data_IF_130417089061
#
_entry.id   IF_130417089061
#
_cell.length_a   1.000
_cell.length_b   1.000
_cell.length_c   1.000
_cell.angle_alpha   90.00
_cell.angle_beta   90.00
_cell.angle_gamma   90.00
#
_symmetry.space_group_name_H-M   'P 1'
#
loop_
_entity.id
_entity.type
_entity.pdbx_description
1 polymer ?
#
# COMPACT_ATOMS: atom_id res chain seq x y z
N UNK A 1 6.25 -16.09 7.41
CA UNK A 1 5.16 -16.90 8.31
C UNK A 1 3.55 -17.24 7.51
N UNK A 2 3.80 -18.40 8.31
CA UNK A 2 3.12 -19.60 7.55
C UNK A 2 1.38 -18.83 7.92
N UNK A 3 0.23 -19.18 6.70
CA UNK A 3 -1.26 -18.65 7.31
C UNK A 3 -1.78 -19.82 8.02
N UNK A 4 -1.32 -20.77 8.30
CA UNK A 4 -1.47 -22.04 9.37
C UNK A 4 -1.36 -21.74 10.70
N UNK A 5 0.13 -20.51 11.01
CA UNK A 5 0.12 -20.49 12.22
C UNK A 5 -0.31 -19.08 12.32
N UNK A 6 -1.70 -18.63 11.92
CA UNK A 6 -1.84 -17.01 12.57
C UNK A 6 -3.08 -17.36 12.72
N UNK A 7 -3.20 -16.56 14.31
CA UNK A 7 -4.39 -16.71 14.68
C UNK A 7 -5.39 -16.23 14.18
N UNK A 8 -5.80 -16.46 13.03
CA UNK A 8 -7.34 -15.60 12.14
C UNK A 8 -8.91 -16.18 12.87
N UNK A 9 -9.49 -16.18 13.55
CA UNK A 9 -10.79 -16.16 13.78
C UNK A 9 -10.76 -17.14 14.71
N UNK A 10 -9.66 -17.69 15.40
CA UNK A 10 -9.96 -18.15 16.32
C UNK A 10 -10.71 -17.93 18.02
N UNK A 11 -10.98 -16.89 18.05
CA UNK A 11 -11.91 -16.30 19.23
C UNK A 11 -13.04 -15.49 18.56
N UNK A 12 -13.57 -15.77 17.35
CA UNK A 12 -14.23 -15.08 16.88
C UNK A 12 -15.63 -15.72 17.27
N UNK A 13 -16.92 -15.38 16.77
CA UNK A 13 -18.15 -15.56 16.19
C UNK A 13 -18.29 -16.34 15.25
N UNK A 14 -17.23 -16.18 13.99
CA UNK A 14 -17.58 -16.27 12.63
C UNK A 14 -15.92 -16.57 12.41
N UNK A 15 -15.71 -18.19 11.80
CA UNK A 15 -14.52 -19.10 11.63
C UNK A 15 -14.28 -19.12 10.15
N UNK A 16 -13.72 -18.94 9.43
CA UNK A 16 -13.19 -18.90 8.34
C UNK A 16 -12.54 -20.20 7.95
N UNK A 17 -12.82 -21.20 7.74
CA UNK A 17 -12.13 -22.61 6.67
C UNK A 17 -10.84 -21.71 5.63
N UNK A 18 -9.57 -21.66 6.04
CA UNK A 18 -8.70 -21.63 5.47
C UNK A 18 -8.73 -22.32 3.91
N UNK A 19 -8.26 -23.94 4.01
CA UNK A 19 -8.31 -24.67 3.50
C UNK A 19 -9.20 -25.02 2.79
N UNK A 20 -10.82 -24.88 2.80
CA UNK A 20 -11.74 -24.84 1.99
C UNK A 20 -12.05 -23.77 1.51
N UNK A 21 -11.66 -22.45 2.36
CA UNK A 21 -11.69 -21.50 0.53
C UNK A 21 -10.74 -21.33 -0.34
N UNK A 22 -9.56 -21.63 0.03
CA UNK A 22 -7.99 -22.10 -1.02
C UNK A 22 -8.86 -23.28 -2.22
N UNK A 23 -9.26 -23.98 -1.66
CA UNK A 23 -10.10 -25.08 -2.32
C UNK A 23 -11.09 -24.83 -3.55
N UNK A 24 -12.20 -23.79 -2.46
CA UNK A 24 -12.78 -23.34 -4.07
C UNK A 24 -12.23 -22.44 -4.71
N UNK A 25 -11.20 -21.83 -4.12
CA UNK A 25 -10.49 -20.77 -5.12
C UNK A 25 -9.90 -21.47 -6.39
N UNK A 26 -9.03 -22.11 -6.01
CA UNK A 26 -8.41 -23.34 -6.81
C UNK A 26 -9.46 -23.47 -8.40
N UNK A 27 -10.56 -23.74 -7.70
CA UNK A 27 -11.68 -24.59 -8.64
C UNK A 27 -12.06 -23.15 -9.66
N UNK A 28 -12.00 -22.01 -9.14
CA UNK A 28 -13.17 -20.80 -9.83
C UNK A 28 -11.80 -20.46 -10.51
N UNK A 29 -10.14 -20.69 -10.35
CA UNK A 29 -9.04 -19.78 -10.80
C UNK A 29 -8.96 -20.22 -12.42
N UNK A 30 -8.90 -19.06 -13.28
CA UNK A 30 -8.73 -18.91 -14.73
C UNK A 30 -7.33 -19.65 -15.30
N UNK A 31 -7.45 -19.94 -16.31
CA UNK A 31 -5.84 -20.19 -16.69
C UNK A 31 -4.71 -18.84 -16.74
N UNK A 32 -5.62 -17.55 -16.49
CA UNK A 32 -3.99 -16.35 -16.19
C UNK A 32 -4.67 -15.83 -15.05
N UNK A 33 -4.56 -16.60 -13.63
CA UNK A 33 -4.57 -16.50 -12.00
C UNK A 33 -3.73 -14.90 -11.69
N UNK A 34 -4.36 -14.08 -11.03
CA UNK A 34 -3.77 -13.07 -10.35
C UNK A 34 -2.65 -14.01 -9.60
N UNK A 35 -1.16 -13.39 -10.08
CA UNK A 35 0.23 -13.98 -9.39
C UNK A 35 0.08 -13.31 -8.01
N UNK A 36 -0.15 -11.63 -8.24
CA UNK A 36 1.19 -11.00 -7.16
C UNK A 36 0.43 -9.48 -7.36
N UNK A 37 0.60 -9.37 -6.04
CA UNK A 37 0.40 -7.51 -5.96
C UNK A 37 1.26 -6.95 -6.31
N UNK A 38 1.33 -5.76 -7.26
CA UNK A 38 2.44 -5.43 -7.62
C UNK A 38 3.06 -4.37 -6.67
N UNK A 39 1.82 -3.49 -6.21
CA UNK A 39 2.29 -2.60 -5.55
C UNK A 39 0.63 -2.26 -4.40
N UNK A 40 1.27 -1.39 -2.85
CA UNK A 40 -0.29 -1.40 -2.34
C UNK A 40 0.18 -0.44 -1.66
N UNK A 41 -0.53 1.13 -1.99
CA UNK A 41 -0.07 2.60 -1.76
C UNK A 41 -1.00 3.28 -0.49
N UNK A 42 0.25 3.88 0.21
CA UNK A 42 -0.32 4.82 0.97
C UNK A 42 0.05 6.46 1.20
N UNK A 43 -0.58 7.01 1.50
CA UNK A 43 0.02 8.88 1.67
C UNK A 43 0.77 8.66 2.67
N UNK A 44 1.82 9.45 2.38
CA UNK A 44 2.90 10.11 3.35
C UNK A 44 3.23 11.03 3.35
N UNK A 45 3.62 11.77 5.09
CA UNK A 45 4.02 13.53 4.86
C UNK A 45 5.25 13.79 4.10
N UNK A 46 5.72 13.27 4.32
CA UNK A 46 7.23 13.50 3.99
C UNK A 46 8.02 12.65 2.81
N UNK A 47 8.38 12.34 1.70
CA UNK A 47 8.92 11.87 1.15
C UNK A 47 10.06 11.46 1.57
N UNK A 48 10.95 12.09 2.22
CA UNK A 48 12.68 11.71 2.56
C UNK A 48 12.80 10.76 4.52
N UNK A 49 11.65 11.79 4.66
CA UNK A 49 11.36 10.91 5.99
C UNK A 49 11.00 9.32 5.83
N UNK A 50 10.01 9.05 4.68
CA UNK A 50 9.52 7.87 4.32
C UNK A 50 10.07 7.19 3.81
N UNK A 51 11.45 7.65 2.38
CA UNK A 51 12.53 7.07 2.21
C UNK A 51 13.65 6.31 3.32
N UNK A 52 13.71 7.17 4.28
CA UNK A 52 14.62 7.06 5.34
C UNK A 52 14.20 5.54 5.97
N UNK A 53 13.08 5.80 6.74
CA UNK A 53 12.46 4.55 6.95
C UNK A 53 12.53 3.45 6.44
N UNK A 54 11.99 3.81 5.26
CA UNK A 54 12.00 2.13 4.25
C UNK A 54 13.11 1.91 3.87
N UNK A 55 14.28 2.57 3.34
CA UNK A 55 15.43 2.55 2.67
C UNK A 55 16.18 1.90 3.60
N UNK A 56 16.88 3.28 4.51
CA UNK A 56 18.00 3.44 5.48
C UNK A 56 17.45 2.39 6.54
N UNK A 57 16.36 2.84 6.97
CA UNK A 57 16.53 1.68 8.14
C UNK A 57 16.00 -0.01 8.29
N UNK A 58 14.50 0.14 7.07
CA UNK A 58 14.57 -1.35 6.94
C UNK A 58 15.18 -1.93 5.78
N UNK A 59 15.73 -1.52 4.72
CA UNK A 59 16.33 -1.90 3.48
C UNK A 59 15.86 -2.23 2.78
N UNK A 60 14.78 -1.59 2.42
CA UNK A 60 14.23 -1.71 0.92
C UNK A 60 14.45 -0.66 0.21
N UNK A 61 15.08 -1.21 -0.86
CA UNK A 61 15.32 0.13 -1.58
C UNK A 61 14.58 0.58 -2.50
N UNK A 62 14.79 1.75 -3.03
CA UNK A 62 13.76 2.85 -3.57
C UNK A 62 14.13 2.82 -5.15
N UNK A 63 13.05 1.97 -5.42
CA UNK A 63 13.25 1.03 -7.03
C UNK A 63 12.95 2.19 -8.09
N UNK A 64 12.11 3.55 -7.35
CA UNK A 64 11.00 4.43 -8.28
C UNK A 64 11.07 5.05 -7.92
N UNK A 65 10.72 6.20 -8.17
CA UNK A 65 10.25 7.88 -7.87
C UNK A 65 9.95 8.73 -8.92
N UNK A 66 8.34 8.97 -9.23
CA UNK A 66 8.30 9.21 -10.34
C UNK A 66 7.46 11.05 -9.40
N UNK A 67 7.63 12.22 -10.44
CA UNK A 67 6.74 13.17 -10.26
C UNK A 67 5.89 13.30 -11.13
N UNK A 68 4.54 13.72 -10.66
CA UNK A 68 3.14 14.20 -11.67
C UNK A 68 2.72 15.26 -11.40
N UNK A 69 2.88 16.37 -11.83
CA UNK A 69 2.36 17.84 -11.69
C UNK A 69 1.25 18.27 -11.74
N UNK A 70 0.30 17.26 -12.09
CA UNK A 70 -1.26 16.82 -12.12
C UNK A 70 -2.16 16.22 -11.78
N UNK A 71 -3.10 16.43 -11.10
CA UNK A 71 -4.02 15.39 -10.31
C UNK A 71 -4.64 14.36 -11.69
N UNK A 72 -4.55 13.16 -11.50
CA UNK A 72 -4.73 12.44 -12.46
C UNK A 72 -5.79 11.74 -12.90
N UNK A 73 -6.94 12.58 -11.75
CA UNK A 73 -8.63 12.47 -12.17
C UNK A 73 -9.07 13.54 -12.66
N UNK A 74 -8.63 14.61 -11.77
CA UNK A 74 -9.06 15.94 -11.81
C UNK A 74 -8.66 17.04 -13.25
N UNK A 75 -7.17 16.32 -13.75
CA UNK A 75 -6.10 17.31 -13.80
C UNK A 75 -5.59 19.29 -13.42
N UNK A 76 -6.11 19.03 -12.85
CA UNK A 76 -5.69 20.26 -11.92
C UNK A 76 -4.18 20.23 -11.41
N UNK A 77 -3.71 21.34 -11.22
CA UNK A 77 -2.20 21.00 -10.57
C UNK A 77 -2.62 21.19 -9.64
N UNK A 78 -1.53 20.03 -9.00
CA UNK A 78 -1.73 19.44 -7.58
C UNK A 78 -0.46 18.29 -7.61
N UNK A 79 0.86 18.47 -7.64
CA UNK A 79 2.16 18.17 -8.02
C UNK A 79 1.92 17.34 -6.75
N UNK A 80 2.63 16.05 -6.75
CA UNK A 80 3.19 14.37 -6.16
C UNK A 80 4.36 14.19 -6.77
N UNK A 81 5.00 13.17 -5.79
CA UNK A 81 5.61 12.27 -5.76
C UNK A 81 5.24 11.32 -5.23
N UNK A 82 5.33 9.80 -6.38
CA UNK A 82 5.41 8.69 -5.80
C UNK A 82 6.42 7.53 -6.08
N UNK A 83 6.42 7.36 -4.71
CA UNK A 83 8.12 6.30 -4.37
C UNK A 83 7.44 4.98 -4.26
N UNK A 84 8.57 3.99 -4.91
CA UNK A 84 8.11 2.53 -4.46
C UNK A 84 9.26 2.14 -4.22
N UNK A 85 9.21 1.20 -3.13
CA UNK A 85 9.94 0.60 -2.15
C UNK A 85 9.78 -1.06 -2.61
N UNK A 86 11.02 -1.65 -2.63
CA UNK A 86 11.24 -2.75 -3.29
C UNK A 86 11.08 -4.51 -1.99
N UNK A 87 9.83 -5.15 -2.22
CA UNK A 87 10.33 -5.88 -1.29
C UNK A 87 10.92 -7.47 -2.04
N UNK A 88 11.57 -8.04 -0.66
CA UNK A 88 11.92 -9.50 -1.65
C UNK A 88 11.69 -9.95 -2.73
N UNK A 89 10.62 -10.47 -2.88
CA UNK A 89 9.57 -10.77 -3.76
C UNK A 89 9.09 -9.78 -5.08
N UNK A 90 10.10 -8.92 -4.89
CA UNK A 90 9.73 -7.98 -6.46
C UNK A 90 8.40 -6.96 -6.27
N UNK A 91 7.92 -7.21 -5.20
CA UNK A 91 6.73 -6.58 -4.91
C UNK A 91 6.69 -5.28 -4.23
N UNK A 92 6.41 -4.20 -4.03
CA UNK A 92 6.66 -2.96 -3.95
C UNK A 92 5.10 -1.83 -2.64
N UNK A 93 5.78 -1.63 -1.98
CA UNK A 93 5.30 -0.91 -1.04
C UNK A 93 5.27 0.71 -1.57
N UNK A 94 4.19 1.36 -2.05
CA UNK A 94 4.59 2.88 -2.60
C UNK A 94 3.62 3.58 -1.81
N UNK A 95 4.02 5.00 -1.84
CA UNK A 95 3.73 6.35 -1.26
C UNK A 95 3.68 7.10 -1.73
N UNK A 96 2.65 8.08 -1.52
CA UNK A 96 2.68 9.47 -2.15
C UNK A 96 2.54 10.61 -1.18
N UNK A 97 3.23 11.72 -1.84
CA UNK A 97 3.61 12.72 -1.25
C UNK A 97 2.98 13.71 -1.97
N UNK A 98 1.83 14.52 -1.07
CA UNK A 98 1.22 15.91 -1.78
C UNK A 98 1.79 16.87 -1.08
N UNK A 99 3.21 17.47 -1.07
CA UNK A 99 3.55 18.33 -1.06
C UNK A 99 2.70 19.47 -0.53
N UNK A 100 1.73 20.15 -1.78
CA UNK A 100 0.73 20.64 -0.92
C UNK A 100 -0.29 20.70 -0.14
N UNK A 101 -0.70 19.36 0.10
CA UNK A 101 -1.85 19.15 0.49
C UNK A 101 -1.75 19.22 2.46
N UNK A 102 -0.74 19.14 2.83
CA UNK A 102 -0.52 19.64 4.70
C UNK A 102 -0.84 20.97 4.45
N UNK A 103 0.14 22.14 3.60
CA UNK A 103 -0.07 23.45 3.25
C UNK A 103 -1.86 23.73 3.31
N UNK A 104 -2.50 23.32 3.41
CA UNK A 104 -3.94 23.34 2.85
C UNK A 104 -4.70 23.47 4.20
N UNK A 105 -5.46 24.95 4.14
CA UNK A 105 -6.53 25.07 5.33
C UNK A 105 -6.87 23.97 6.14
N UNK A 106 -7.93 22.97 4.67
CA UNK A 106 -8.89 22.54 4.71
C UNK A 106 -7.90 20.73 5.02
N UNK A 107 -7.20 20.90 4.96
CA UNK A 107 -5.94 19.40 4.66
C UNK A 107 -6.06 18.79 5.91
N UNK A 108 -6.53 19.43 7.22
CA UNK A 108 -6.12 18.87 8.48
C UNK A 108 -6.93 17.56 8.57
N UNK A 109 -5.41 16.58 9.27
CA UNK A 109 -5.92 15.20 9.26
C UNK A 109 -6.08 14.44 10.51
N UNK A 110 -7.74 14.35 10.81
CA UNK A 110 -8.15 14.82 11.99
C UNK A 110 -9.10 13.16 11.75
N UNK A 111 -7.95 12.29 12.19
CA UNK A 111 -7.96 10.72 12.77
C UNK A 111 -7.43 10.24 11.44
N UNK A 112 -8.22 9.91 10.41
CA UNK A 112 -7.86 8.57 9.30
C UNK A 112 -8.57 9.45 7.85
N UNK A 113 -7.71 9.04 7.22
CA UNK A 113 -8.07 9.11 5.47
C UNK A 113 -8.31 7.52 5.26
N UNK A 114 -9.81 7.20 4.89
CA UNK A 114 -10.45 5.95 4.81
C UNK A 114 -10.04 5.00 3.60
N UNK A 115 -9.20 5.94 2.43
CA UNK A 115 -8.49 5.40 1.10
C UNK A 115 -6.63 5.55 1.47
N UNK A 116 -6.31 5.76 2.66
CA UNK A 116 -4.79 5.54 2.61
C UNK A 116 -4.73 5.27 4.43
N UNK A 117 -3.80 4.64 4.56
CA UNK A 117 -3.67 4.27 6.11
C UNK A 117 -2.29 4.88 6.41
N UNK A 118 -2.35 4.84 7.91
CA UNK A 118 -1.59 5.80 8.44
C UNK A 118 -0.26 4.84 8.26
N UNK A 119 1.18 5.64 8.17
CA UNK A 119 2.29 4.87 8.02
C UNK A 119 3.09 6.19 8.78
#
# INVERSE_FOLDING_TARGET
MSLENWSWGKDQSTHIDIEKAREAARQRRSKNPVKMLHHNAYRCINAEETRHFYEDILGMPLVAALYEPLNAVTGEPDPYVHLYFELADGSTLAFFDYPGFYHRENAKFEGHDPYFAHI
#
